data_IF_859484479985
#
_entry.id   IF_859484479985
#
_cell.length_a   1.000
_cell.length_b   1.000
_cell.length_c   1.000
_cell.angle_alpha   90.00
_cell.angle_beta   90.00
_cell.angle_gamma   90.00
#
_symmetry.space_group_name_H-M   'P 1'
#
loop_
_entity.id
_entity.type
_entity.pdbx_description
1 polymer ?
#
# COMPACT_ATOMS: atom_id res chain seq x y z
N UNK A 1 -35.98 -49.97 -47.66
CA UNK A 1 -35.82 -48.43 -47.36
C UNK A 1 -34.61 -47.61 -46.60
N UNK A 2 -33.90 -47.08 -47.00
CA UNK A 2 -32.81 -46.39 -45.91
C UNK A 2 -33.65 -45.58 -45.72
N UNK A 3 -34.41 -44.62 -44.08
CA UNK A 3 -34.04 -43.61 -43.94
C UNK A 3 -32.58 -42.98 -43.74
N UNK A 4 -32.95 -41.86 -44.21
CA UNK A 4 -31.21 -41.11 -43.63
C UNK A 4 -31.84 -39.81 -42.88
N UNK A 5 -30.74 -39.80 -41.56
CA UNK A 5 -31.40 -38.76 -40.28
C UNK A 5 -30.85 -37.60 -40.43
N UNK A 6 -31.03 -36.61 -40.99
CA UNK A 6 -30.34 -35.17 -40.91
C UNK A 6 -29.76 -34.75 -39.79
N UNK A 7 -28.69 -34.91 -39.49
CA UNK A 7 -27.95 -34.75 -38.29
C UNK A 7 -27.29 -32.97 -38.19
N UNK A 8 -27.89 -31.90 -38.94
CA UNK A 8 -27.41 -31.03 -38.88
C UNK A 8 -27.70 -29.97 -37.89
N UNK A 9 -28.61 -29.93 -37.59
CA UNK A 9 -29.18 -28.76 -36.63
C UNK A 9 -29.19 -28.23 -34.95
N UNK A 10 -28.30 -29.20 -34.51
CA UNK A 10 -28.14 -29.01 -32.81
C UNK A 10 -25.99 -28.57 -33.00
N UNK A 11 -25.54 -28.14 -34.03
CA UNK A 11 -24.30 -27.66 -33.29
C UNK A 11 -24.06 -26.37 -33.11
N UNK A 12 -24.99 -25.31 -33.86
CA UNK A 12 -25.17 -23.96 -34.08
C UNK A 12 -25.70 -23.33 -32.65
N UNK A 13 -26.30 -24.32 -32.08
CA UNK A 13 -26.74 -22.98 -31.04
C UNK A 13 -26.18 -22.98 -29.60
N UNK A 14 -24.75 -24.15 -29.38
CA UNK A 14 -24.18 -24.40 -28.63
C UNK A 14 -22.99 -23.65 -28.09
N UNK A 15 -22.65 -22.76 -29.63
CA UNK A 15 -21.78 -21.42 -29.62
C UNK A 15 -22.19 -20.59 -29.19
N UNK A 16 -23.31 -20.24 -29.31
CA UNK A 16 -23.62 -18.91 -29.45
C UNK A 16 -23.76 -18.61 -27.59
N UNK A 17 -24.44 -19.61 -26.36
CA UNK A 17 -24.24 -19.82 -24.93
C UNK A 17 -23.21 -19.46 -24.54
N UNK A 18 -21.97 -19.81 -25.29
CA UNK A 18 -20.45 -19.92 -24.46
C UNK A 18 -20.06 -18.22 -23.98
N UNK A 19 -20.11 -18.11 -25.03
CA UNK A 19 -19.94 -16.08 -24.72
C UNK A 19 -20.14 -15.34 -23.70
N UNK A 20 -21.54 -15.82 -23.28
CA UNK A 20 -22.45 -14.99 -22.34
C UNK A 20 -21.91 -14.79 -20.95
N UNK A 21 -21.14 -15.95 -20.70
CA UNK A 21 -20.93 -16.45 -18.97
C UNK A 21 -19.41 -16.40 -19.11
N UNK A 22 -18.32 -15.56 -19.62
CA UNK A 22 -17.38 -15.33 -19.88
C UNK A 22 -16.70 -14.35 -19.24
N UNK A 23 -17.54 -13.18 -19.49
CA UNK A 23 -17.22 -11.80 -19.22
C UNK A 23 -16.79 -11.17 -17.82
N UNK A 24 -15.66 -10.95 -17.84
CA UNK A 24 -14.89 -10.43 -16.46
C UNK A 24 -14.21 -11.07 -15.38
N UNK A 25 -13.27 -11.82 -15.57
CA UNK A 25 -12.35 -12.39 -14.77
C UNK A 25 -10.96 -10.78 -14.90
N UNK A 26 -11.41 -9.83 -13.83
CA UNK A 26 -10.34 -9.33 -13.77
C UNK A 26 -8.68 -9.65 -13.28
N UNK A 27 -8.30 -9.67 -14.41
CA UNK A 27 -7.01 -10.14 -13.71
C UNK A 27 -6.52 -9.42 -12.67
N UNK A 28 -5.90 -9.25 -11.73
CA UNK A 28 -5.48 -8.77 -11.43
C UNK A 28 -3.75 -9.08 -11.71
N UNK A 29 -3.22 -7.51 -12.47
CA UNK A 29 -1.69 -7.72 -12.83
C UNK A 29 -1.32 -7.81 -11.77
N UNK A 30 0.11 -9.27 -11.27
CA UNK A 30 0.43 -8.93 -10.64
C UNK A 30 1.68 -8.28 -10.93
N UNK A 31 2.30 -6.89 -10.60
CA UNK A 31 3.00 -6.11 -11.16
C UNK A 31 4.48 -6.89 -10.83
N UNK A 32 5.11 -7.39 -11.75
CA UNK A 32 6.16 -8.10 -12.05
C UNK A 32 7.31 -7.00 -11.50
N UNK A 33 7.43 -6.18 -10.01
CA UNK A 33 8.30 -5.58 -9.48
C UNK A 33 9.84 -6.42 -9.79
N UNK A 34 10.93 -5.43 -10.69
CA UNK A 34 12.38 -5.84 -10.37
C UNK A 34 12.59 -6.53 -9.81
N UNK A 35 13.00 -7.89 -8.89
CA UNK A 35 13.41 -8.36 -7.76
C UNK A 35 14.75 -8.15 -8.10
N UNK A 36 15.79 -7.44 -7.54
CA UNK A 36 17.36 -7.45 -7.63
C UNK A 36 17.58 -8.13 -6.80
N UNK A 37 18.24 -9.49 -6.88
CA UNK A 37 19.07 -10.22 -6.59
C UNK A 37 20.04 -10.12 -5.46
N UNK A 38 20.56 -8.74 -5.88
CA UNK A 38 21.61 -7.88 -4.80
C UNK A 38 21.07 -7.81 -3.07
N UNK A 39 19.70 -8.32 -3.25
CA UNK A 39 19.37 -8.16 -2.03
C UNK A 39 18.57 -9.50 -1.13
N UNK A 40 18.86 -9.32 -0.25
CA UNK A 40 18.86 -10.90 0.13
C UNK A 40 17.67 -10.73 1.56
N UNK A 41 16.50 -11.72 2.00
CA UNK A 41 16.33 -11.63 3.38
C UNK A 41 17.06 -12.24 4.65
N UNK A 42 16.80 -11.76 5.46
CA UNK A 42 17.32 -11.97 6.42
C UNK A 42 19.05 -11.07 6.61
N UNK A 43 19.23 -10.60 5.45
CA UNK A 43 20.51 -9.85 5.75
C UNK A 43 20.35 -8.53 5.32
N UNK A 44 19.40 -7.71 4.37
CA UNK A 44 19.12 -6.81 4.13
C UNK A 44 17.78 -5.86 4.44
N UNK A 45 16.71 -7.02 4.38
CA UNK A 45 15.46 -6.58 4.88
C UNK A 45 14.94 -8.06 5.90
N UNK A 46 13.88 -7.91 6.52
CA UNK A 46 13.07 -8.47 6.95
C UNK A 46 11.99 -8.71 6.39
N UNK A 47 11.36 -9.74 6.04
CA UNK A 47 10.18 -10.60 5.36
C UNK A 47 9.11 -10.52 6.88
N UNK A 48 7.23 -9.25 6.88
CA UNK A 48 6.88 -9.27 7.95
C UNK A 48 5.94 -10.78 7.91
N UNK A 49 5.79 -11.60 9.06
CA UNK A 49 4.77 -12.91 8.98
C UNK A 49 3.98 -12.60 10.07
N UNK A 50 2.61 -12.26 9.91
CA UNK A 50 1.71 -12.12 8.68
C UNK A 50 1.83 -10.64 8.47
N UNK A 51 2.02 -10.68 7.26
CA UNK A 51 1.44 -9.29 6.34
C UNK A 51 1.14 -8.87 6.81
N UNK A 52 1.67 -7.23 6.74
CA UNK A 52 0.63 -6.07 7.32
C UNK A 52 -0.22 -5.77 6.21
N UNK A 53 -1.94 -5.04 6.91
CA UNK A 53 -2.12 -4.16 5.70
C UNK A 53 -1.67 -3.00 5.16
N UNK A 54 -2.08 -2.76 3.87
CA UNK A 54 -1.34 -1.32 3.71
C UNK A 54 -2.52 -0.77 3.23
N UNK A 55 -2.43 0.59 3.02
CA UNK A 55 -3.39 1.99 2.45
C UNK A 55 -3.16 2.43 1.03
N UNK A 56 -2.06 1.51 0.50
CA UNK A 56 -1.64 2.03 -0.93
C UNK A 56 -3.31 1.76 -1.78
N UNK A 57 -2.97 2.77 -3.03
CA UNK A 57 -4.19 2.99 -3.89
C UNK A 57 -3.59 1.36 -4.63
N UNK A 58 -4.60 0.81 -5.49
CA UNK A 58 -4.50 -0.56 -6.23
C UNK A 58 -3.08 -0.16 -7.29
N UNK A 59 -2.16 -1.11 -7.39
CA UNK A 59 -1.06 -0.78 -8.31
C UNK A 59 0.02 -0.28 -7.79
N UNK A 60 -0.46 0.31 -6.40
CA UNK A 60 1.08 1.29 -6.10
C UNK A 60 1.95 -0.30 -5.06
N UNK A 61 2.74 0.64 -4.78
CA UNK A 61 3.52 -0.34 -3.22
C UNK A 61 3.90 0.78 -1.98
N UNK A 62 3.31 0.05 -0.94
CA UNK A 62 3.80 1.28 -0.01
C UNK A 62 4.58 1.42 1.12
N UNK A 63 5.46 2.76 0.57
CA UNK A 63 6.97 2.50 1.44
C UNK A 63 6.32 3.32 2.75
N UNK A 64 6.88 2.75 4.11
CA UNK A 64 6.44 3.69 5.00
C UNK A 64 7.80 3.49 6.05
N UNK A 65 8.19 5.12 6.47
CA UNK A 65 8.88 5.16 6.88
C UNK A 65 8.78 5.58 8.25
N UNK A 66 9.54 5.10 9.31
CA UNK A 66 8.97 5.28 10.89
C UNK A 66 9.85 6.02 11.27
N UNK A 67 9.42 7.22 11.76
CA UNK A 67 10.58 8.69 12.50
C UNK A 67 10.03 8.84 14.05
N UNK A 68 10.73 9.70 14.58
CA UNK A 68 10.41 10.28 16.03
C UNK A 68 11.25 11.70 15.50
N UNK A 69 11.04 12.89 15.42
CA UNK A 69 11.34 14.20 15.79
C UNK A 69 12.36 14.52 16.71
N UNK A 70 13.11 13.87 17.26
CA UNK A 70 13.74 14.25 18.23
C UNK A 70 14.75 13.00 18.43
N UNK A 71 14.77 12.12 17.35
CA UNK A 71 15.96 11.35 17.52
C UNK A 71 17.04 11.41 16.09
N UNK A 72 18.44 11.49 16.53
CA UNK A 72 19.36 12.10 15.81
C UNK A 72 19.65 11.02 14.48
N UNK A 73 18.94 9.73 14.90
CA UNK A 73 19.67 9.18 13.78
C UNK A 73 18.67 9.52 12.23
N UNK A 74 17.27 9.71 12.80
CA UNK A 74 16.20 10.44 11.76
C UNK A 74 16.07 11.36 11.23
N UNK A 75 17.09 12.23 12.19
CA UNK A 75 17.18 13.70 11.28
C UNK A 75 18.64 13.41 10.67
N UNK A 76 19.60 12.55 10.61
CA UNK A 76 20.64 12.15 9.68
C UNK A 76 20.14 11.62 8.41
N UNK A 77 19.17 10.73 8.61
CA UNK A 77 18.41 10.09 7.50
C UNK A 77 17.62 10.93 6.50
N UNK A 78 17.47 12.16 7.14
CA UNK A 78 16.04 12.77 6.54
C UNK A 78 16.55 13.60 4.95
N UNK A 79 17.48 14.10 4.82
CA UNK A 79 18.51 14.45 3.75
C UNK A 79 18.38 13.43 2.19
N UNK A 80 18.52 12.26 2.70
CA UNK A 80 18.43 11.41 1.95
C UNK A 80 16.80 11.15 1.69
N UNK A 81 16.30 10.94 1.91
CA UNK A 81 14.70 10.28 1.99
C UNK A 81 13.72 12.13 1.30
N UNK A 82 14.36 13.16 1.65
CA UNK A 82 14.10 14.15 1.23
C UNK A 82 14.51 14.44 -0.65
N UNK A 83 15.55 13.67 -0.72
CA UNK A 83 16.56 13.69 -2.13
C UNK A 83 15.57 12.38 -2.85
N UNK A 84 15.76 11.35 -2.07
CA UNK A 84 14.70 10.66 -2.67
C UNK A 84 13.19 10.38 -3.59
N UNK A 85 12.66 10.95 -2.18
CA UNK A 85 11.30 10.98 -2.76
C UNK A 85 11.02 12.20 -3.94
N UNK A 86 11.84 13.00 -4.39
CA UNK A 86 11.74 13.48 -5.60
C UNK A 86 11.90 12.80 -7.16
N UNK A 87 12.96 11.64 -6.48
CA UNK A 87 13.56 10.58 -7.37
C UNK A 87 12.27 9.01 -7.76
N UNK A 88 11.95 9.02 -6.63
CA UNK A 88 11.25 7.63 -6.23
C UNK A 88 10.04 7.65 -7.45
N UNK A 89 10.33 5.69 -8.11
CA UNK A 89 9.19 5.26 -9.01
C UNK A 89 7.89 5.79 -8.42
N UNK A 90 7.49 6.26 -9.58
CA UNK A 90 5.90 6.48 -9.84
C UNK A 90 4.90 5.28 -9.34
N UNK A 91 5.32 4.46 -9.12
CA UNK A 91 4.32 2.83 -8.57
C UNK A 91 4.58 2.99 -7.00
N UNK A 92 5.34 3.97 -6.24
CA UNK A 92 5.80 4.43 -5.07
C UNK A 92 5.02 5.27 -3.94
N UNK A 93 4.20 4.39 -3.38
CA UNK A 93 3.24 5.42 -2.03
C UNK A 93 3.81 5.47 -1.08
N UNK A 94 4.78 6.96 -0.89
CA UNK A 94 5.49 6.98 0.05
C UNK A 94 4.72 7.94 1.39
N UNK A 95 5.22 7.07 2.68
CA UNK A 95 4.21 8.03 3.86
C UNK A 95 5.08 7.59 5.14
N UNK A 96 5.27 9.06 5.87
CA UNK A 96 5.89 8.84 7.16
C UNK A 96 4.68 8.77 7.89
N UNK A 97 5.29 7.93 9.44
CA UNK A 97 4.57 7.59 10.16
C UNK A 97 5.24 7.99 11.59
N UNK A 98 4.66 8.77 12.25
CA UNK A 98 5.45 8.99 13.58
C UNK A 98 5.25 8.47 14.55
N UNK A 99 6.47 8.21 15.05
CA UNK A 99 6.36 7.06 16.32
C UNK A 99 6.23 8.03 17.81
N UNK A 100 5.75 7.45 18.31
CA UNK A 100 5.20 8.04 19.77
C UNK A 100 5.27 6.59 20.83
N UNK A 101 5.92 7.06 21.73
CA UNK A 101 6.08 6.10 22.81
C UNK A 101 5.51 6.22 24.05
N UNK A 102 5.49 7.58 24.79
CA UNK A 102 5.21 8.36 25.81
C UNK A 102 3.83 9.08 25.66
N UNK A 103 3.10 9.23 26.55
CA UNK A 103 1.71 10.10 26.77
C UNK A 103 2.27 11.24 26.20
N UNK A 104 3.26 12.24 26.67
CA UNK A 104 4.23 13.52 26.39
C UNK A 104 4.48 13.48 24.64
N UNK A 105 4.93 12.26 24.37
CA UNK A 105 4.92 11.97 22.90
C UNK A 105 3.64 11.97 22.44
N UNK A 106 2.80 11.59 22.29
CA UNK A 106 1.46 11.68 21.82
C UNK A 106 0.80 12.75 21.77
N UNK A 107 0.62 13.85 22.51
CA UNK A 107 0.11 15.40 22.92
C UNK A 107 0.83 16.06 21.71
N UNK A 108 2.39 16.16 22.27
CA UNK A 108 3.16 17.41 21.66
C UNK A 108 3.31 16.64 19.91
N UNK A 109 4.00 15.43 19.92
CA UNK A 109 4.35 15.00 18.67
C UNK A 109 2.65 14.98 17.25
N UNK A 110 1.75 14.43 18.08
CA UNK A 110 0.44 14.84 17.59
C UNK A 110 0.07 16.35 16.88
N UNK A 111 0.24 17.19 18.07
CA UNK A 111 0.41 18.82 17.74
C UNK A 111 1.20 19.21 17.09
N UNK A 112 2.49 18.77 16.91
CA UNK A 112 3.87 19.17 16.59
C UNK A 112 3.75 18.60 14.89
N UNK A 113 3.30 17.81 14.57
CA UNK A 113 2.91 16.71 13.20
C UNK A 113 1.95 18.01 13.00
N UNK A 114 0.69 18.13 13.34
CA UNK A 114 -0.55 18.70 12.51
C UNK A 114 0.30 20.85 12.24
N UNK A 115 1.18 20.80 12.86
CA UNK A 115 1.63 22.56 12.88
C UNK A 115 2.73 22.12 12.26
N UNK A 116 3.47 21.19 11.66
CA UNK A 116 4.94 20.96 10.81
C UNK A 116 4.57 20.40 10.08
N UNK A 117 3.27 19.74 9.38
CA UNK A 117 3.03 19.12 8.10
C UNK A 117 2.40 20.22 7.55
N UNK A 118 1.33 21.44 8.13
CA UNK A 118 1.29 22.27 8.04
C UNK A 118 2.13 23.39 7.22
N UNK A 119 2.98 23.54 8.24
CA UNK A 119 4.47 24.68 7.87
C UNK A 119 5.25 24.58 7.00
N UNK A 120 5.51 22.75 6.77
CA UNK A 120 7.08 22.59 5.89
C UNK A 120 6.73 21.37 4.91
N UNK A 121 5.49 21.64 4.62
CA UNK A 121 4.53 20.52 3.59
C UNK A 121 5.35 18.99 3.39
N UNK A 122 5.29 19.10 4.64
CA UNK A 122 6.26 17.45 4.92
C UNK A 122 5.50 16.41 5.21
N UNK A 123 4.42 16.39 5.42
CA UNK A 123 3.24 15.51 5.87
C UNK A 123 2.52 15.69 4.74
N UNK A 124 1.93 14.08 4.12
CA UNK A 124 1.49 14.33 2.71
C UNK A 124 -0.42 14.39 3.47
N UNK A 125 -1.04 15.46 2.76
CA UNK A 125 -2.29 16.18 3.23
C UNK A 125 -3.30 14.86 3.25
N UNK A 126 -3.20 13.53 2.16
CA UNK A 126 -3.46 12.37 2.61
C UNK A 126 -3.55 11.75 3.88
N UNK A 127 -2.99 12.54 5.05
CA UNK A 127 -2.37 11.63 5.33
C UNK A 127 -2.62 12.11 7.42
N UNK A 128 -3.60 13.01 7.60
CA UNK A 128 -3.99 13.26 8.82
C UNK A 128 -4.81 11.81 9.24
N UNK A 129 -4.34 11.27 10.35
CA UNK A 129 -5.08 10.07 11.10
C UNK A 129 -6.35 10.41 11.47
N UNK A 130 -7.62 9.94 10.98
CA UNK A 130 -8.75 9.93 11.38
C UNK A 130 -8.12 9.19 13.04
N UNK A 131 -7.75 9.36 13.90
CA UNK A 131 -7.75 8.36 15.23
C UNK A 131 -8.85 8.74 15.79
N UNK A 132 -9.58 8.11 16.36
CA UNK A 132 -10.98 8.90 16.85
C UNK A 132 -10.09 8.89 18.94
N UNK A 133 -11.51 9.81 18.59
CA UNK A 133 -10.09 10.77 19.96
C UNK A 133 -10.05 9.06 20.94
N UNK A 134 -9.04 9.33 21.73
CA UNK A 134 -8.52 8.53 22.91
C UNK A 134 -9.89 8.50 24.01
N UNK A 135 -10.86 7.81 24.00
CA UNK A 135 -11.82 7.78 25.52
C UNK A 135 -11.14 8.38 26.82
N UNK A 136 -11.10 9.02 26.97
CA UNK A 136 -10.73 9.50 28.37
C UNK A 136 -11.39 8.38 29.05
N UNK A 137 -10.32 7.64 29.95
CA UNK A 137 -10.62 6.72 30.92
C UNK A 137 -9.54 5.46 31.19
N UNK A 138 -9.13 5.16 29.51
CA UNK A 138 -8.05 3.79 29.66
C UNK A 138 -6.76 3.76 30.59
N UNK A 139 -6.75 4.17 31.72
CA UNK A 139 -5.75 4.08 32.58
C UNK A 139 -6.05 3.07 33.57
N UNK A 140 -5.46 1.92 33.50
CA UNK A 140 -4.79 0.88 34.40
C UNK A 140 -3.89 -0.36 33.93
#
# INVERSE_FOLDING_TARGET
MRVVRNSGGLAVSVALLACLVGGLGARAAAANLPVSSRWKAGTNYKVLDPAQPTNAPPGKVQVMEFFYLACPFCHALEPHIVAWRKTKPAYVHFVQVPVMWAPLQVSDGAAVLHASGAATGRLDPDRVPHHPPARAGDGR
#
